data_IF_764626752627
#
_entry.id   IF_764626752627
#
_cell.length_a   1.000
_cell.length_b   1.000
_cell.length_c   1.000
_cell.angle_alpha   90.00
_cell.angle_beta   90.00
_cell.angle_gamma   90.00
#
_symmetry.space_group_name_H-M   'P 1'
#
loop_
_entity.id
_entity.type
_entity.pdbx_description
1 polymer ?
#
# COMPACT_ATOMS: atom_id res chain seq x y z
N UNK A 1 -6.83 11.97 -9.71
CA UNK A 1 -7.41 10.84 -9.39
C UNK A 1 -6.64 9.61 -8.82
N UNK A 2 -6.79 8.88 -7.60
CA UNK A 2 -5.67 7.82 -6.64
C UNK A 2 -5.72 6.65 -7.17
N UNK A 3 -5.12 5.58 -6.99
CA UNK A 3 -4.84 4.29 -6.86
C UNK A 3 -3.41 3.73 -5.84
N UNK A 4 -4.06 2.66 -5.51
CA UNK A 4 -3.08 2.03 -4.58
C UNK A 4 -2.68 0.52 -5.08
N UNK A 5 -1.28 0.42 -5.12
CA UNK A 5 -0.44 -0.80 -6.05
C UNK A 5 0.05 -1.36 -4.96
N UNK A 6 0.47 -2.86 -4.85
CA UNK A 6 0.91 -3.84 -4.26
C UNK A 6 1.18 -4.65 -4.57
N UNK A 7 2.62 -4.40 -5.16
CA UNK A 7 3.65 -5.23 -5.83
C UNK A 7 4.89 -5.72 -4.54
N UNK A 8 4.45 -6.96 -5.56
CA UNK A 8 5.74 -8.57 -4.97
C UNK A 8 6.67 -8.36 -6.09
N UNK A 9 7.91 -9.14 -6.20
CA UNK A 9 8.68 -9.63 -7.18
C UNK A 9 8.39 -10.18 -8.18
N UNK A 10 7.04 -10.93 -7.96
CA UNK A 10 5.81 -12.16 -8.64
C UNK A 10 4.92 -11.17 -9.79
N UNK A 11 4.52 -10.24 -9.19
CA UNK A 11 3.22 -9.86 -9.78
C UNK A 11 3.08 -8.57 -8.54
N UNK A 12 2.38 -7.52 -9.52
CA UNK A 12 1.61 -6.14 -8.95
C UNK A 12 0.36 -6.40 -8.87
N UNK A 13 -0.42 -6.06 -8.35
CA UNK A 13 -2.12 -5.38 -8.05
C UNK A 13 -2.27 -4.21 -7.86
N UNK A 14 -3.30 -3.41 -8.85
CA UNK A 14 -4.02 -2.16 -8.29
C UNK A 14 -5.18 -1.94 -7.81
N UNK A 15 -5.59 -1.30 -6.79
CA UNK A 15 -7.32 -0.99 -7.22
C UNK A 15 -7.54 0.16 -8.04
N UNK A 16 -8.82 -0.63 -7.94
CA UNK A 16 -9.65 1.19 -8.95
C UNK A 16 -9.50 2.33 -8.68
N UNK A 17 -9.12 3.37 -9.84
CA UNK A 17 -9.26 4.63 -9.33
C UNK A 17 -10.32 5.46 -8.63
N UNK A 18 -9.76 5.88 -7.48
CA UNK A 18 -11.14 6.80 -7.13
C UNK A 18 -10.35 8.42 -7.77
N UNK A 19 -11.90 8.79 -7.90
CA UNK A 19 -11.88 10.08 -8.78
C UNK A 19 -12.10 11.12 -8.02
N UNK A 20 -11.75 12.28 -7.70
CA UNK A 20 -12.28 13.89 -7.27
C UNK A 20 -11.90 13.51 -5.68
N UNK A 21 -10.70 12.51 -5.33
CA UNK A 21 -10.84 12.42 -3.50
C UNK A 21 -9.31 12.78 -3.25
N UNK A 22 -8.85 13.20 -2.29
CA UNK A 22 -7.48 13.29 -1.53
C UNK A 22 -7.68 12.34 -0.31
N UNK A 23 -9.00 11.50 0.44
CA UNK A 23 -9.00 10.23 0.62
C UNK A 23 -10.10 9.34 0.48
N UNK A 24 -9.19 8.03 -0.08
CA UNK A 24 -9.82 7.31 -1.15
C UNK A 24 -10.18 6.55 0.07
N UNK A 25 -11.40 5.95 0.03
CA UNK A 25 -11.71 4.56 0.37
C UNK A 25 -12.08 3.14 -0.94
N UNK A 26 -10.83 2.07 -0.48
CA UNK A 26 -10.59 1.25 -1.66
C UNK A 26 -10.93 -0.40 -0.37
N UNK A 27 -12.14 -0.85 -0.76
CA UNK A 27 -12.64 -2.25 -0.20
C UNK A 27 -11.59 -3.22 -1.35
N UNK A 28 -10.50 -3.66 -1.12
CA UNK A 28 -10.16 -4.10 -1.98
C UNK A 28 -9.52 -5.58 -0.81
N UNK A 29 -9.45 -7.04 -1.81
CA UNK A 29 -9.06 -7.56 -1.28
C UNK A 29 -7.59 -8.31 -2.35
N UNK A 30 -6.36 -8.76 -2.01
CA UNK A 30 -5.49 -9.57 -2.72
C UNK A 30 -5.02 -10.53 -2.20
N UNK A 31 -4.40 -11.06 -2.79
CA UNK A 31 -4.40 -12.71 -2.21
C UNK A 31 -3.00 -12.67 -3.51
N UNK A 32 -1.93 -13.09 -2.57
CA UNK A 32 -0.46 -13.32 -3.65
C UNK A 32 -0.10 -14.77 -2.90
N UNK A 33 -0.43 -15.90 -3.91
CA UNK A 33 0.21 -16.90 -3.79
C UNK A 33 1.06 -17.77 -3.92
N UNK A 34 2.27 -16.94 -4.54
CA UNK A 34 3.58 -17.27 -4.40
C UNK A 34 4.57 -16.25 -4.21
N UNK A 35 4.84 -16.32 -2.65
CA UNK A 35 4.86 -15.06 -1.69
C UNK A 35 5.71 -15.94 -0.54
N UNK A 36 7.33 -15.87 -1.13
CA UNK A 36 8.46 -16.01 -0.27
C UNK A 36 8.15 -14.79 1.18
N UNK A 37 8.29 -15.00 2.27
CA UNK A 37 8.22 -14.27 3.40
C UNK A 37 9.66 -14.08 3.46
N UNK A 38 10.34 -14.45 3.53
CA UNK A 38 11.80 -15.10 3.96
C UNK A 38 12.81 -13.64 3.55
N UNK A 39 12.17 -12.97 2.71
CA UNK A 39 13.24 -12.27 1.81
C UNK A 39 12.65 -11.12 0.98
N UNK A 40 11.34 -10.72 1.17
CA UNK A 40 10.86 -9.69 0.62
C UNK A 40 9.69 -8.89 1.11
N UNK A 41 9.97 -7.68 1.17
CA UNK A 41 9.73 -6.22 1.53
C UNK A 41 7.75 -6.65 0.70
N UNK A 42 6.84 -6.16 0.78
CA UNK A 42 5.55 -5.85 -0.35
C UNK A 42 5.58 -4.46 -0.19
N UNK A 43 5.95 -3.90 -1.69
CA UNK A 43 5.76 -2.51 -1.87
C UNK A 43 4.18 -2.03 -2.21
N UNK A 44 4.02 -1.25 -1.40
CA UNK A 44 2.75 -0.65 -1.42
C UNK A 44 2.84 1.22 -1.57
N UNK A 45 2.90 1.01 -3.36
CA UNK A 45 3.13 2.47 -3.82
C UNK A 45 1.46 2.99 -4.19
N UNK A 46 1.54 4.46 -4.10
CA UNK A 46 0.08 5.28 -4.37
C UNK A 46 0.30 6.03 -5.26
N UNK A 47 -0.42 6.18 -6.72
CA UNK A 47 0.12 6.78 -7.93
C UNK A 47 -1.01 8.01 -8.09
N UNK A 48 -1.23 9.03 -8.46
CA UNK A 48 -2.72 9.91 -8.90
C UNK A 48 -2.43 9.65 -10.78
N UNK A 49 -3.51 9.10 -11.13
CA UNK A 49 -3.87 9.25 -12.84
C UNK A 49 -4.37 10.58 -12.69
N UNK A 50 -3.99 11.38 -13.61
CA UNK A 50 -4.51 12.54 -13.87
C UNK A 50 -4.10 12.91 -15.59
N UNK A 51 -5.31 12.43 -16.64
CA UNK A 51 -5.14 12.83 -18.20
C UNK A 51 -4.20 12.04 -18.82
N UNK A 52 -3.87 10.55 -18.34
CA UNK A 52 -3.49 9.28 -18.59
C UNK A 52 -1.66 9.57 -18.82
N UNK A 53 -1.09 10.51 -17.56
CA UNK A 53 -0.16 10.71 -16.94
C UNK A 53 -0.45 10.07 -15.47
N UNK A 54 0.46 9.50 -15.09
CA UNK A 54 0.98 8.76 -13.85
C UNK A 54 1.59 9.50 -13.20
N UNK A 55 1.38 10.34 -11.71
CA UNK A 55 2.21 10.34 -11.02
C UNK A 55 2.52 9.89 -9.80
N UNK A 56 3.56 9.33 -9.29
CA UNK A 56 4.10 8.93 -8.17
C UNK A 56 4.05 9.75 -6.95
N UNK A 57 3.10 9.72 -5.72
CA UNK A 57 2.77 10.04 -4.73
C UNK A 57 3.46 9.66 -3.28
N UNK A 58 3.74 7.91 -3.57
CA UNK A 58 4.79 7.76 -2.36
C UNK A 58 4.59 6.27 -2.27
N UNK A 59 5.24 5.44 -1.17
CA UNK A 59 5.38 4.29 -1.23
C UNK A 59 5.76 3.82 0.71
N UNK A 60 5.53 2.79 0.51
CA UNK A 60 5.90 1.75 1.86
C UNK A 60 6.19 0.47 1.34
N UNK A 61 7.65 -0.02 1.90
CA UNK A 61 7.67 -1.01 1.42
C UNK A 61 7.73 -1.68 3.61
N UNK A 62 6.85 -2.94 3.47
CA UNK A 62 6.42 -3.73 4.45
C UNK A 62 7.33 -5.07 4.27
N UNK A 63 7.89 -5.26 5.64
CA UNK A 63 8.88 -6.00 5.70
C UNK A 63 7.63 -7.10 6.56
N UNK A 64 7.53 -8.07 5.98
CA UNK A 64 6.54 -9.37 5.97
C UNK A 64 7.01 -10.77 6.95
N UNK A 65 8.31 -10.17 7.47
CA UNK A 65 8.75 -11.42 8.36
C UNK A 65 8.51 -10.84 9.84
N UNK A 66 8.24 -9.59 10.12
CA UNK A 66 7.98 -8.99 11.02
C UNK A 66 6.70 -8.09 11.41
N UNK A 67 5.68 -7.69 9.78
CA UNK A 67 4.63 -7.78 9.78
C UNK A 67 3.40 -8.71 10.66
N UNK A 68 2.58 -7.63 11.51
CA UNK A 68 1.52 -8.63 11.90
C UNK A 68 0.85 -8.63 10.55
N UNK A 69 0.43 -10.38 10.17
CA UNK A 69 -0.37 -11.30 9.50
C UNK A 69 -1.52 -11.53 10.26
N UNK A 70 -1.69 -11.27 11.36
CA UNK A 70 -3.21 -12.05 12.11
C UNK A 70 -4.45 -11.56 11.93
N UNK A 71 -4.44 -10.95 10.55
CA UNK A 71 -5.43 -10.49 9.80
C UNK A 71 -6.32 -8.99 10.84
N UNK A 72 -4.96 -7.91 11.86
CA UNK A 72 -5.35 -6.93 12.16
C UNK A 72 -5.27 -6.03 11.49
N UNK A 73 -5.85 -4.94 11.33
CA UNK A 73 -5.77 -3.62 10.88
C UNK A 73 -4.82 -2.39 11.46
N UNK A 74 -3.89 -1.96 10.10
CA UNK A 74 -3.24 -1.24 10.83
C UNK A 74 -3.51 0.08 9.84
N UNK A 75 -2.51 1.62 10.29
CA UNK A 75 -2.08 2.18 9.58
C UNK A 75 -0.37 2.42 9.10
N UNK A 76 -0.21 2.40 8.32
CA UNK A 76 0.96 2.34 7.54
C UNK A 76 1.67 3.70 7.07
N UNK A 77 2.20 4.64 7.54
CA UNK A 77 2.39 6.11 6.98
C UNK A 77 3.78 6.01 5.47
N UNK A 78 3.05 6.83 5.01
CA UNK A 78 3.71 6.57 3.71
C UNK A 78 5.24 7.66 3.94
N UNK A 79 6.03 7.63 3.65
CA UNK A 79 7.17 8.70 4.07
C UNK A 79 7.22 9.98 2.97
N UNK A 80 7.36 11.10 2.67
CA UNK A 80 7.10 12.03 1.84
C UNK A 80 8.06 12.02 1.13
N UNK A 81 8.08 12.15 -0.27
CA UNK A 81 9.32 11.74 -1.35
C UNK A 81 10.19 13.24 -1.65
N UNK A 82 10.41 13.64 -0.89
CA UNK A 82 11.67 14.71 -0.71
C UNK A 82 11.43 14.57 0.91
N UNK A 83 12.89 14.95 1.06
CA UNK A 83 13.83 14.45 2.26
C UNK A 83 14.12 16.54 2.58
N UNK A 84 13.63 16.56 3.79
CA UNK A 84 14.22 18.25 4.33
C UNK A 84 13.12 18.55 5.89
N UNK A 85 14.42 18.22 6.95
CA UNK A 85 14.44 18.90 7.82
C UNK A 85 13.25 18.88 8.83
N UNK A 86 12.05 18.88 8.67
CA UNK A 86 10.95 19.83 10.10
C UNK A 86 9.65 19.19 9.33
N UNK A 87 9.35 17.89 9.26
CA UNK A 87 8.01 16.97 9.46
C UNK A 87 7.00 17.30 10.33
N UNK A 88 6.09 18.62 9.88
CA UNK A 88 4.61 18.38 10.73
C UNK A 88 3.80 17.17 9.83
N UNK A 89 4.08 16.20 10.91
CA UNK A 89 3.84 13.95 10.99
C UNK A 89 2.37 14.65 11.27
N UNK A 90 1.69 15.67 11.55
CA UNK A 90 0.47 16.05 11.53
C UNK A 90 -0.43 15.69 9.57
N UNK A 91 0.12 16.16 8.85
CA UNK A 91 -0.05 16.20 7.53
C UNK A 91 0.64 14.73 6.76
N UNK A 92 1.05 13.55 7.74
CA UNK A 92 1.89 12.78 7.22
C UNK A 92 0.53 11.74 6.44
N UNK A 93 0.47 10.89 5.46
CA UNK A 93 -0.75 10.32 4.25
C UNK A 93 -0.13 9.29 5.23
N UNK A 94 -1.30 8.35 5.35
CA UNK A 94 -1.70 6.73 6.01
C UNK A 94 -1.85 5.68 5.19
N UNK A 95 -1.82 4.64 4.40
CA UNK A 95 -2.80 3.63 4.28
C UNK A 95 -3.50 2.91 4.97
N UNK A 96 -4.52 2.21 5.24
CA UNK A 96 -5.25 1.34 6.15
C UNK A 96 -4.97 -0.19 5.85
N UNK A 97 -4.17 -0.59 6.22
CA UNK A 97 -4.40 -2.10 5.71
C UNK A 97 -4.37 -3.50 6.39
N UNK A 98 -4.93 -4.53 6.39
CA UNK A 98 -5.06 -5.30 7.06
C UNK A 98 -4.24 -6.43 6.11
N UNK A 99 -3.09 -7.20 6.92
CA UNK A 99 -2.30 -8.43 6.24
C UNK A 99 -2.85 -9.88 7.17
N UNK A 100 -3.19 -10.79 6.22
CA UNK A 100 -3.43 -11.99 6.90
C UNK A 100 -2.65 -13.24 6.00
N UNK A 101 -2.93 -14.05 6.29
CA UNK A 101 -2.77 -15.49 5.76
C UNK A 101 -4.52 -15.66 4.91
N UNK A 102 -4.51 -16.28 3.76
CA UNK A 102 -5.49 -16.42 3.43
C UNK A 102 -6.08 -17.51 4.15
N UNK A 103 -7.45 -17.52 4.76
CA UNK A 103 -8.35 -18.03 5.47
C UNK A 103 -8.46 -19.14 4.57
N UNK A 104 -8.11 -20.33 4.84
CA UNK A 104 -8.54 -21.73 4.36
C UNK A 104 -10.00 -22.40 4.92
N UNK A 105 -10.79 -22.23 3.83
CA UNK A 105 -12.47 -22.49 4.45
C UNK A 105 -11.90 -23.64 4.05
N UNK A 106 -12.27 -24.60 5.07
CA UNK A 106 -12.60 -26.15 4.89
C UNK A 106 -14.38 -26.54 5.55
#
# INVERSE_FOLDING_TARGET
>A
MVCCCFSSKYESRCTRVARNTNDPVWIHNFTFENFVINSKELEVAIFDYFQGRTAFIGEVLINLQVADLSGRAYWYPIPPVWDTGDQDLSSQVRLFLLLGHPRSYR
#
